data_IF_389774449557
#
_entry.id   IF_389774449557
#
_cell.length_a   1.000
_cell.length_b   1.000
_cell.length_c   1.000
_cell.angle_alpha   90.00
_cell.angle_beta   90.00
_cell.angle_gamma   90.00
#
_symmetry.space_group_name_H-M   'P 1'
#
loop_
_entity.id
_entity.type
_entity.pdbx_description
1 polymer ?
#
# COMPACT_ATOMS: atom_id res chain seq x y z
N UNK A 1 0.77 21.39 -2.97
CA UNK A 1 -0.51 21.63 -1.89
C UNK A 1 -0.03 21.47 -0.38
N UNK A 2 0.06 22.98 0.52
CA UNK A 2 0.49 22.41 1.83
C UNK A 2 -0.46 22.30 2.34
N UNK A 3 -0.49 21.03 3.08
CA UNK A 3 -1.44 20.46 3.83
C UNK A 3 -1.22 21.65 5.11
N UNK A 4 -2.25 22.09 5.72
CA UNK A 4 -2.56 22.72 6.92
C UNK A 4 -3.24 22.48 8.24
N UNK A 5 -2.64 22.06 8.80
CA UNK A 5 -3.08 21.19 9.92
C UNK A 5 -3.22 21.96 11.05
N UNK A 6 -3.55 23.17 11.16
CA UNK A 6 -3.25 24.17 12.03
C UNK A 6 -4.12 24.67 12.17
N UNK A 7 -5.59 24.27 12.22
CA UNK A 7 -6.43 25.91 13.50
C UNK A 7 -5.55 26.19 14.43
N UNK A 8 -5.20 27.39 14.53
CA UNK A 8 -4.41 27.81 15.95
C UNK A 8 -5.64 28.10 16.90
N UNK A 9 -5.24 27.03 17.76
CA UNK A 9 -6.44 27.07 19.45
C UNK A 9 -5.93 28.31 20.06
N UNK A 10 -6.72 28.81 20.47
CA UNK A 10 -6.87 29.64 21.82
C UNK A 10 -7.37 29.13 23.30
N UNK A 11 -6.87 29.45 24.33
CA UNK A 11 -7.04 28.73 25.35
C UNK A 11 -8.59 29.28 25.66
N UNK A 12 -8.95 27.95 26.06
CA UNK A 12 -10.76 28.54 26.32
C UNK A 12 -11.47 28.61 25.20
N UNK A 13 -10.92 28.00 23.70
CA UNK A 13 -12.22 27.89 22.48
C UNK A 13 -12.44 26.62 22.61
N UNK A 14 -14.02 26.42 22.10
CA UNK A 14 -14.61 24.86 22.19
C UNK A 14 -14.20 24.63 20.88
N UNK A 15 -13.95 23.41 20.42
CA UNK A 15 -14.03 22.86 19.56
C UNK A 15 -15.46 23.10 18.30
N UNK A 16 -15.41 23.60 17.39
CA UNK A 16 -15.77 23.61 16.43
C UNK A 16 -16.36 21.70 15.86
N UNK A 17 -16.97 21.29 15.45
CA UNK A 17 -17.14 20.18 14.33
C UNK A 17 -16.46 20.20 13.15
N UNK A 18 -16.28 21.67 12.38
CA UNK A 18 -15.70 21.80 11.16
C UNK A 18 -14.07 21.66 11.79
N UNK A 19 -13.80 21.98 12.80
CA UNK A 19 -12.39 21.99 13.21
C UNK A 19 -12.15 20.57 13.63
N UNK A 20 -12.65 20.15 14.21
CA UNK A 20 -12.27 18.06 14.83
C UNK A 20 -12.34 17.49 13.17
N UNK A 21 -13.19 17.86 11.75
CA UNK A 21 -13.24 17.16 11.00
C UNK A 21 -11.97 17.77 10.27
N UNK A 22 -11.13 18.32 10.83
CA UNK A 22 -9.98 19.22 9.64
C UNK A 22 -8.40 18.03 10.38
N UNK A 23 -8.98 17.32 11.53
CA UNK A 23 -8.17 16.34 11.80
C UNK A 23 -7.96 15.03 10.99
N UNK A 24 -6.47 14.50 10.77
CA UNK A 24 -6.09 13.29 10.73
C UNK A 24 -7.27 12.12 11.56
N UNK A 25 -7.48 11.15 10.67
CA UNK A 25 -8.19 10.18 11.30
C UNK A 25 -7.47 8.92 11.70
N UNK A 26 -6.69 9.22 10.74
CA UNK A 26 -5.13 8.21 11.09
C UNK A 26 -5.24 6.89 10.14
N UNK A 27 -5.29 5.61 11.11
CA UNK A 27 -5.66 4.33 10.19
C UNK A 27 -6.56 4.16 9.70
N UNK A 28 -7.22 4.10 8.79
CA UNK A 28 -8.82 3.60 8.18
C UNK A 28 -9.00 2.14 8.05
N UNK A 29 -7.72 1.59 7.76
CA UNK A 29 -7.60 0.25 7.05
C UNK A 29 -6.78 -0.31 7.02
N UNK A 30 -6.72 -1.60 7.51
CA UNK A 30 -5.21 -2.32 7.57
C UNK A 30 -5.35 -4.12 7.00
N UNK A 31 -4.61 -4.33 5.91
CA UNK A 31 -3.98 -5.82 5.97
C UNK A 31 -2.72 -6.68 6.30
N UNK A 32 -2.73 -7.61 6.86
CA UNK A 32 -1.72 -8.09 6.83
C UNK A 32 -1.64 -9.61 6.99
N UNK A 33 -0.19 -10.12 6.40
CA UNK A 33 -0.64 -11.59 6.04
C UNK A 33 1.20 -11.94 6.83
N UNK A 34 1.04 -13.35 7.66
CA UNK A 34 2.33 -13.64 8.12
C UNK A 34 2.51 -15.34 7.46
N UNK A 35 1.36 -15.63 6.85
CA UNK A 35 1.35 -17.11 6.26
C UNK A 35 1.67 -17.70 5.24
N UNK A 36 1.19 -16.50 4.12
CA UNK A 36 0.90 -16.66 2.72
C UNK A 36 2.31 -17.03 2.58
N UNK A 37 2.44 -18.16 1.53
CA UNK A 37 3.31 -18.06 0.24
C UNK A 37 2.79 -18.42 -1.28
N UNK A 38 2.89 -17.92 -2.11
CA UNK A 38 2.70 -17.83 -2.88
C UNK A 38 4.16 -17.50 -4.23
N UNK A 39 4.00 -18.97 -5.18
CA UNK A 39 4.96 -19.14 -5.55
C UNK A 39 5.21 -19.22 -7.17
N UNK A 40 5.97 -19.12 -8.12
CA UNK A 40 6.06 -19.15 -9.17
C UNK A 40 5.27 -18.00 -10.17
N UNK A 41 5.48 -16.83 -9.38
CA UNK A 41 4.49 -15.80 -10.16
C UNK A 41 5.27 -15.51 -11.20
N UNK A 42 4.80 -14.83 -12.58
CA UNK A 42 5.50 -14.44 -13.42
C UNK A 42 4.29 -13.34 -14.43
N UNK A 43 3.38 -13.46 -14.05
CA UNK A 43 2.45 -12.37 -14.58
C UNK A 43 1.19 -11.57 -13.39
N UNK A 44 0.85 -10.80 -13.53
CA UNK A 44 0.05 -9.91 -12.47
C UNK A 44 -0.78 -10.78 -12.00
N UNK A 45 -0.75 -10.83 -10.37
CA UNK A 45 -1.32 -11.84 -9.69
C UNK A 45 -1.90 -10.98 -8.37
N UNK A 46 -3.15 -11.11 -7.89
CA UNK A 46 -3.26 -10.75 -6.75
C UNK A 46 -2.56 -11.62 -5.80
N UNK A 47 -2.21 -10.40 -4.42
CA UNK A 47 -0.96 -11.25 -3.45
C UNK A 47 -2.57 -11.10 -2.40
N UNK A 48 -2.78 -12.90 -1.72
CA UNK A 48 -3.33 -13.47 -0.75
C UNK A 48 -3.44 -12.56 0.36
N UNK A 49 -4.95 -12.38 0.34
CA UNK A 49 -4.92 -11.00 1.67
C UNK A 49 -4.44 -9.84 1.70
N UNK A 50 -3.93 -9.61 0.73
CA UNK A 50 -3.74 -8.17 0.31
C UNK A 50 -4.31 -7.09 -0.03
N UNK A 51 -5.76 -7.31 0.34
CA UNK A 51 -6.86 -6.30 -0.05
C UNK A 51 -7.66 -5.71 1.41
N UNK A 52 -8.07 -4.47 1.04
CA UNK A 52 -8.49 -3.99 2.01
C UNK A 52 -9.66 -2.85 1.49
N UNK A 53 -10.99 -2.62 2.35
CA UNK A 53 -11.65 -2.00 1.76
C UNK A 53 -12.21 -0.60 2.99
N UNK A 54 -12.28 0.51 2.84
CA UNK A 54 -12.52 1.43 3.29
C UNK A 54 -13.93 2.40 2.76
N UNK A 55 -13.97 3.29 3.93
CA UNK A 55 -15.21 4.26 3.08
C UNK A 55 -14.37 5.57 3.00
N UNK A 56 -14.21 6.10 1.65
CA UNK A 56 -13.26 7.69 1.71
C UNK A 56 -14.63 8.18 2.00
N UNK A 57 -14.16 9.92 2.21
CA UNK A 57 -15.00 10.98 2.77
C UNK A 57 -13.84 11.72 1.55
N UNK A 58 -14.81 12.46 0.64
CA UNK A 58 -14.32 13.43 -0.15
C UNK A 58 -13.11 14.78 0.24
N UNK A 59 -12.40 14.87 -0.91
CA UNK A 59 -11.66 15.83 -0.05
C UNK A 59 -10.88 15.73 1.04
N UNK A 60 -10.39 14.39 1.19
CA UNK A 60 -9.41 14.21 2.27
C UNK A 60 -7.93 13.45 1.35
N UNK A 61 -7.23 13.55 1.93
CA UNK A 61 -6.13 12.64 1.88
C UNK A 61 -5.57 11.74 2.13
N UNK A 62 -5.49 10.22 1.76
CA UNK A 62 -4.97 8.93 1.89
C UNK A 62 -3.61 8.82 1.38
N UNK A 63 -3.40 8.21 2.81
CA UNK A 63 -2.00 7.79 2.25
C UNK A 63 -1.92 6.01 2.84
N UNK A 64 -1.36 5.13 1.31
CA UNK A 64 -0.84 4.01 1.49
C UNK A 64 0.20 3.44 1.36
N UNK A 65 0.79 3.08 2.61
CA UNK A 65 2.22 2.29 2.84
C UNK A 65 2.04 0.68 2.83
N UNK A 66 3.01 0.31 1.90
CA UNK A 66 2.66 -1.22 1.75
C UNK A 66 3.99 -1.98 1.92
N UNK A 67 4.49 -2.74 2.02
CA UNK A 67 5.35 -3.59 1.57
C UNK A 67 5.31 -5.16 1.61
N UNK A 68 5.87 -5.79 1.00
CA UNK A 68 6.07 -7.25 0.62
C UNK A 68 6.75 -8.17 0.42
N UNK A 69 7.63 -9.00 1.04
CA UNK A 69 8.78 -9.79 0.71
C UNK A 69 8.89 -10.98 -0.72
N UNK A 70 9.88 -10.58 -1.36
CA UNK A 70 9.89 -11.62 -2.89
C UNK A 70 10.97 -12.06 -2.91
N UNK A 71 10.98 -13.24 -3.53
CA UNK A 71 12.47 -14.19 -3.41
C UNK A 71 12.78 -14.53 -5.09
N UNK A 72 13.25 -14.36 -6.06
CA UNK A 72 12.94 -14.11 -7.33
C UNK A 72 13.92 -15.83 -7.13
N UNK A 73 13.61 -16.48 -8.26
CA UNK A 73 14.10 -17.62 -8.83
C UNK A 73 15.30 -18.20 -9.45
N UNK A 74 15.32 -16.62 -10.05
CA UNK A 74 16.78 -16.72 -10.98
C UNK A 74 17.30 -15.22 -10.45
N UNK A 75 18.96 -15.30 -11.05
CA UNK A 75 19.38 -14.13 -11.11
C UNK A 75 19.32 -13.30 -11.94
N UNK A 76 18.91 -11.62 -11.30
CA UNK A 76 19.01 -10.75 -12.34
C UNK A 76 17.49 -10.84 -12.70
N UNK A 77 16.76 -11.29 -11.72
CA UNK A 77 15.18 -10.96 -12.12
C UNK A 77 14.50 -10.31 -11.76
N UNK A 78 14.19 -9.21 -12.25
CA UNK A 78 13.24 -7.84 -11.75
C UNK A 78 11.87 -8.13 -11.62
N UNK A 79 10.75 -7.98 -10.18
CA UNK A 79 9.70 -7.54 -9.88
C UNK A 79 9.01 -6.73 -9.21
N UNK A 80 7.50 -6.47 -9.22
CA UNK A 80 7.30 -5.02 -9.11
C UNK A 80 6.02 -6.04 -8.31
N UNK A 81 5.62 -5.03 -6.79
CA UNK A 81 4.69 -5.30 -6.31
C UNK A 81 3.95 -3.86 -6.42
N UNK A 82 2.38 -3.96 -7.19
CA UNK A 82 1.32 -2.90 -7.40
C UNK A 82 0.25 -2.33 -6.39
N UNK A 83 0.23 -1.09 -6.03
CA UNK A 83 -1.22 -1.26 -5.28
C UNK A 83 -2.61 -0.44 -6.54
N UNK A 84 -3.65 -1.18 -6.67
CA UNK A 84 -4.33 -0.88 -7.30
C UNK A 84 -5.80 -0.80 -6.94
N UNK A 85 -6.58 0.00 -7.22
CA UNK A 85 -7.80 0.26 -7.23
C UNK A 85 -8.65 -0.06 -8.59
N UNK A 86 -9.75 -0.96 -8.49
CA UNK A 86 -10.11 -1.55 -9.97
C UNK A 86 -9.77 -1.88 -10.72
N UNK A 87 -8.70 -2.52 -11.11
CA UNK A 87 -7.11 -2.68 -12.15
C UNK A 87 -6.62 -1.58 -12.93
N UNK A 88 -6.84 -0.18 -12.02
CA UNK A 88 -5.93 0.73 -12.30
C UNK A 88 -4.32 1.13 -11.23
N UNK A 89 -3.51 0.84 -11.62
CA UNK A 89 -2.37 0.88 -10.95
C UNK A 89 -2.22 2.52 -10.13
N UNK A 90 -2.07 2.96 -8.73
CA UNK A 90 -1.94 3.90 -7.83
C UNK A 90 -0.38 3.80 -7.94
N UNK A 91 0.51 2.85 -7.10
CA UNK A 91 1.91 2.84 -7.52
C UNK A 91 2.54 1.70 -7.53
N UNK A 92 3.69 1.79 -7.89
CA UNK A 92 4.45 0.86 -8.24
C UNK A 92 5.78 0.57 -7.37
N UNK A 93 6.25 -0.35 -6.48
CA UNK A 93 7.51 -0.78 -5.93
C UNK A 93 8.29 -1.32 -6.98
N UNK A 94 9.34 -1.39 -7.80
CA UNK A 94 9.91 -1.91 -8.42
C UNK A 94 11.19 -2.56 -7.85
N UNK A 95 11.76 -3.89 -7.67
CA UNK A 95 13.13 -4.68 -7.44
C UNK A 95 14.10 -4.89 -8.72
N UNK A 96 14.83 -4.45 -8.85
CA UNK A 96 15.52 -4.87 -9.64
C UNK A 96 16.68 -5.65 -9.16
N UNK A 97 17.23 -6.59 -10.30
CA UNK A 97 18.73 -7.47 -10.10
C UNK A 97 18.39 -8.72 -8.95
N UNK A 98 17.38 -9.05 -8.47
CA UNK A 98 17.97 -9.80 -7.30
C UNK A 98 18.63 -11.25 -7.46
N UNK A 99 19.35 -11.80 -6.36
CA UNK A 99 19.91 -12.22 -6.71
C UNK A 99 19.37 -14.09 -6.31
N UNK A 100 19.12 -15.21 -7.54
CA UNK A 100 18.72 -16.19 -7.01
C UNK A 100 18.43 -16.20 -5.65
N UNK A 101 17.07 -16.96 -5.18
CA UNK A 101 17.08 -17.45 -3.91
C UNK A 101 17.29 -16.86 -2.51
N UNK A 102 17.92 -14.93 -3.11
CA UNK A 102 17.76 -13.99 -1.96
C UNK A 102 17.24 -13.24 -2.29
N UNK A 103 16.10 -13.30 -0.85
CA UNK A 103 14.77 -12.05 -1.05
C UNK A 103 15.02 -10.87 -0.10
N UNK A 104 13.94 -10.23 -1.29
CA UNK A 104 14.22 -9.11 -1.03
C UNK A 104 12.74 -8.41 -0.45
N UNK A 105 12.64 -7.29 0.13
CA UNK A 105 11.12 -6.50 0.40
C UNK A 105 10.86 -5.41 -0.99
N UNK A 106 9.64 -5.52 -1.65
CA UNK A 106 9.36 -4.49 -2.33
C UNK A 106 8.25 -3.70 -1.42
N UNK A 107 8.16 -2.16 -1.35
CA UNK A 107 7.69 -1.64 -0.55
C UNK A 107 7.45 0.12 -1.22
N UNK A 108 6.35 0.87 -1.28
CA UNK A 108 5.82 2.16 -1.40
C UNK A 108 4.63 2.88 -0.63
N UNK A 109 4.70 4.06 -0.95
CA UNK A 109 3.94 4.94 -0.31
C UNK A 109 3.16 5.77 -1.35
N UNK A 110 1.88 5.86 -1.22
CA UNK A 110 0.52 6.62 -2.08
C UNK A 110 0.44 7.47 -1.45
N UNK A 111 0.15 8.56 -1.99
CA UNK A 111 -0.75 10.15 -1.12
C UNK A 111 -1.64 10.34 -2.44
N UNK A 112 -3.11 10.44 -1.94
CA UNK A 112 -3.56 10.88 -2.92
C UNK A 112 -5.39 11.00 -2.58
N UNK A 113 -6.05 11.37 -3.23
CA UNK A 113 -7.67 11.60 -2.87
C UNK A 113 -8.41 10.25 -3.24
N UNK A 114 -9.39 9.84 -2.59
CA UNK A 114 -10.94 9.07 -3.36
C UNK A 114 -12.25 10.02 -3.29
N UNK A 115 -12.40 9.36 -4.09
CA UNK A 115 -14.33 9.71 -4.84
C UNK A 115 -14.80 9.34 -3.32
N UNK A 116 -15.74 10.19 -2.48
CA UNK A 116 -16.69 9.28 -1.48
C UNK A 116 -17.51 8.08 -1.49
N UNK A 117 -17.49 7.49 -0.57
CA UNK A 117 -17.72 6.28 -1.17
C UNK A 117 -16.85 4.85 -0.98
N UNK A 118 -17.14 3.77 -0.92
CA UNK A 118 -16.48 2.48 -0.80
C UNK A 118 -14.99 2.58 -1.85
N UNK A 119 -14.45 2.30 -1.20
CA UNK A 119 -12.95 2.12 -2.07
C UNK A 119 -12.32 0.57 -1.90
N UNK A 120 -11.86 -0.32 -2.41
CA UNK A 120 -11.00 -1.22 -2.39
C UNK A 120 -9.71 -1.04 -2.91
N UNK A 121 -8.69 -1.23 -2.25
CA UNK A 121 -7.39 -1.19 -2.70
C UNK A 121 -6.68 -2.86 -2.68
N UNK A 122 -5.44 -3.18 -3.29
CA UNK A 122 -4.96 -4.43 -3.09
C UNK A 122 -3.66 -4.47 -3.79
N UNK A 123 -2.78 -5.36 -3.10
CA UNK A 123 -1.70 -5.20 -3.63
C UNK A 123 -1.76 -6.54 -5.13
N UNK A 124 -0.68 -6.62 -5.63
CA UNK A 124 -0.67 -6.89 -7.29
C UNK A 124 0.48 -7.57 -6.95
N UNK A 125 1.34 -8.48 -6.88
CA UNK A 125 2.78 -9.00 -7.80
C UNK A 125 2.84 -9.62 -8.96
N UNK A 126 4.22 -8.73 -9.27
CA UNK A 126 4.90 -9.75 -11.45
C UNK A 126 5.84 -10.07 -11.33
N UNK A 127 6.33 -10.40 -12.10
CA UNK A 127 7.76 -10.31 -12.85
C UNK A 127 7.50 -9.18 -13.98
N UNK A 128 8.67 -8.14 -14.11
CA UNK A 128 8.85 -7.35 -14.75
C UNK A 128 9.19 -8.01 -15.95
N UNK A 129 8.63 -6.72 -16.71
CA UNK A 129 8.54 -7.22 -18.69
C UNK A 129 10.01 -7.48 -18.68
N UNK A 130 10.35 -8.36 -19.45
CA UNK A 130 11.55 -8.89 -19.68
C UNK A 130 12.41 -9.51 -18.80
N UNK A 131 12.12 -9.49 -17.57
CA UNK A 131 12.71 -10.56 -16.79
C UNK A 131 12.69 -11.96 -17.03
N UNK A 132 13.26 -12.51 -16.61
CA UNK A 132 13.20 -14.46 -17.05
C UNK A 132 13.16 -15.44 -15.52
N UNK A 133 12.12 -16.19 -15.35
CA UNK A 133 11.80 -16.92 -14.21
C UNK A 133 10.86 -16.47 -13.59
N UNK A 134 11.08 -16.60 -12.18
CA UNK A 134 9.05 -16.40 -11.71
C UNK A 134 9.51 -15.42 -10.10
N UNK A 135 9.04 -15.48 -9.32
CA UNK A 135 8.70 -14.74 -8.20
C UNK A 135 8.31 -15.36 -7.02
N UNK A 136 8.82 -16.00 -5.83
CA UNK A 136 7.85 -16.63 -4.76
C UNK A 136 7.52 -15.39 -3.69
N UNK A 137 6.67 -15.09 -3.50
CA UNK A 137 5.88 -14.01 -2.50
C UNK A 137 5.70 -15.23 -1.08
N UNK A 138 7.09 -14.74 -0.17
CA UNK A 138 6.65 -15.32 0.94
C UNK A 138 6.67 -14.37 2.30
N UNK A 139 5.44 -14.34 2.92
CA UNK A 139 5.47 -14.30 4.37
C UNK A 139 5.71 -15.03 5.40
N UNK A 140 5.95 -14.19 6.61
CA UNK A 140 5.98 -15.21 7.93
C UNK A 140 6.04 -14.05 8.76
N UNK A 141 5.79 -14.49 10.41
CA UNK A 141 5.88 -13.73 11.13
C UNK A 141 6.71 -12.68 11.59
N UNK A 142 7.94 -12.64 11.37
CA UNK A 142 9.16 -11.85 11.14
C UNK A 142 9.29 -11.16 9.89
N UNK A 143 8.19 -11.28 8.71
CA UNK A 143 8.81 -10.69 7.74
C UNK A 143 7.34 -11.03 7.03
N UNK A 144 5.95 -9.65 7.48
CA UNK A 144 4.72 -9.75 7.61
C UNK A 144 4.48 -8.75 6.18
N UNK A 145 3.71 -9.37 5.44
CA UNK A 145 3.40 -8.74 4.52
C UNK A 145 2.65 -7.08 5.23
N UNK A 146 2.33 -6.28 4.39
CA UNK A 146 1.62 -5.07 5.34
C UNK A 146 1.16 -4.10 4.35
N UNK A 147 -0.15 -3.78 4.26
CA UNK A 147 -1.02 -2.87 3.28
C UNK A 147 -1.95 -1.94 4.53
N UNK A 148 -1.37 -0.74 4.58
CA UNK A 148 -1.99 -0.02 5.98
C UNK A 148 -2.34 1.83 5.15
N UNK A 149 -3.49 1.72 5.55
CA UNK A 149 -4.36 2.70 4.65
C UNK A 149 -4.73 4.29 6.11
N UNK A 150 -3.89 4.94 5.93
CA UNK A 150 -4.14 5.96 6.74
C UNK A 150 -5.16 7.25 6.07
N UNK A 151 -5.78 8.07 6.91
CA UNK A 151 -7.01 9.67 6.73
C UNK A 151 -5.54 10.61 7.04
N UNK A 152 -5.24 11.23 6.20
CA UNK A 152 -3.90 12.07 6.54
C UNK A 152 -4.11 13.49 6.62
N UNK A 153 -5.60 13.55 6.84
CA UNK A 153 -6.24 14.98 6.99
C UNK A 153 -7.04 15.39 5.53
N UNK A 154 -7.56 16.82 5.64
CA UNK A 154 -8.21 17.35 4.77
C UNK A 154 -6.88 17.58 2.75
N UNK A 155 -7.69 17.54 1.91
CA UNK A 155 -7.27 18.03 0.94
C UNK A 155 -6.97 19.34 0.19
#
# INVERSE_FOLDING_TARGET
MAISPNDTFTSGQVLTAQECNNFPFGVVALATNTTAVQAGITGVTDLTGMSVTFTAIANRNYKASYHVYGIPTVTNACFSVNLQQGGTIKQIANVNGGVATVGTTAGAVYVGTFSAGSVTLKLTGQLTTGSTGSINFTAASVLPWILVIEDIGPA
#
